data_IF_888503784313
#
_entry.id   IF_888503784313
#
_cell.length_a   1.000
_cell.length_b   1.000
_cell.length_c   1.000
_cell.angle_alpha   90.00
_cell.angle_beta   90.00
_cell.angle_gamma   90.00
#
_symmetry.space_group_name_H-M   'P 1'
#
loop_
_entity.id
_entity.type
_entity.pdbx_description
1 polymer ?
#
# COMPACT_ATOMS: atom_id res chain seq x y z
N UNK A 1 60.30 -10.28 -16.27
CA UNK A 1 59.38 -8.96 -15.73
C UNK A 1 58.66 -8.16 -16.98
N UNK A 2 57.37 -8.66 -17.24
CA UNK A 2 56.42 -7.67 -17.96
C UNK A 2 55.11 -7.50 -17.85
N UNK A 3 55.11 -6.34 -17.55
CA UNK A 3 54.22 -5.75 -16.62
C UNK A 3 53.39 -5.14 -18.10
N UNK A 4 51.64 -6.02 -17.58
CA UNK A 4 50.98 -5.71 -18.43
C UNK A 4 50.13 -4.33 -18.20
N UNK A 5 50.98 -3.46 -19.30
CA UNK A 5 50.24 -1.97 -19.35
C UNK A 5 48.56 -2.18 -20.06
N UNK A 6 47.64 -2.21 -19.04
CA UNK A 6 46.34 -1.81 -19.56
C UNK A 6 46.48 -0.65 -20.26
N UNK A 7 45.81 -0.69 -21.65
CA UNK A 7 46.39 0.34 -23.16
C UNK A 7 44.88 1.31 -22.69
N UNK A 8 44.99 2.33 -22.63
CA UNK A 8 43.93 3.41 -22.61
C UNK A 8 42.89 3.30 -23.67
N UNK A 9 42.67 2.37 -24.41
CA UNK A 9 41.70 1.99 -25.16
C UNK A 9 41.17 0.58 -24.23
N UNK A 10 41.16 0.44 -23.42
CA UNK A 10 40.54 -1.08 -22.45
C UNK A 10 40.21 -0.50 -21.29
N UNK A 11 40.47 1.27 -21.14
CA UNK A 11 39.92 1.75 -20.40
C UNK A 11 38.71 2.80 -20.64
N UNK A 12 38.86 3.13 -21.96
CA UNK A 12 37.40 3.31 -22.77
C UNK A 12 36.98 2.74 -23.11
N UNK A 13 37.39 1.64 -23.68
CA UNK A 13 36.03 0.43 -24.33
C UNK A 13 35.57 -0.45 -22.26
N UNK A 14 35.63 -0.25 -21.49
CA UNK A 14 35.58 -0.73 -20.17
C UNK A 14 34.53 0.67 -19.41
N UNK A 15 35.12 1.89 -20.18
CA UNK A 15 34.10 3.07 -19.88
C UNK A 15 32.90 3.12 -20.78
N UNK A 16 32.82 2.98 -21.91
CA UNK A 16 32.13 2.99 -22.85
C UNK A 16 31.06 1.58 -22.81
N UNK A 17 31.46 0.10 -21.89
CA UNK A 17 30.31 -0.70 -21.89
C UNK A 17 29.77 0.07 -20.72
N UNK A 18 30.34 0.45 -19.21
CA UNK A 18 29.53 1.09 -18.42
C UNK A 18 28.49 2.20 -19.00
N UNK A 19 28.86 2.90 -19.79
CA UNK A 19 27.80 3.92 -20.08
C UNK A 19 26.23 3.58 -21.21
N UNK A 20 27.00 2.45 -21.90
CA UNK A 20 26.52 1.88 -22.59
C UNK A 20 24.94 1.08 -21.85
N UNK A 21 25.08 0.66 -20.51
CA UNK A 21 24.45 -0.07 -19.94
C UNK A 21 23.61 0.40 -18.82
N UNK A 22 23.70 1.78 -18.98
CA UNK A 22 21.98 3.02 -18.55
C UNK A 22 20.98 1.65 -18.97
N UNK A 23 21.04 0.84 -18.45
CA UNK A 23 19.32 -0.09 -18.83
C UNK A 23 18.14 0.84 -19.10
N UNK A 24 17.52 0.99 -19.80
CA UNK A 24 16.04 1.33 -20.42
C UNK A 24 15.30 0.74 -19.17
N UNK A 25 15.03 1.24 -17.80
CA UNK A 25 14.46 0.16 -17.27
C UNK A 25 12.73 0.83 -17.96
N UNK A 26 12.62 -0.56 -18.21
CA UNK A 26 11.01 -1.30 -18.57
C UNK A 26 9.80 -0.15 -17.58
N UNK A 27 9.50 0.29 -18.72
CA UNK A 27 8.25 0.54 -17.54
C UNK A 27 7.37 -0.32 -16.74
N UNK A 28 7.63 -1.68 -16.90
CA UNK A 28 6.95 -2.47 -16.20
C UNK A 28 7.89 -2.89 -14.28
N UNK A 29 9.10 -2.36 -14.75
CA UNK A 29 10.02 -2.68 -13.78
C UNK A 29 9.92 -1.20 -13.03
N UNK A 30 9.31 -0.04 -13.60
CA UNK A 30 9.62 1.09 -13.00
C UNK A 30 8.14 1.23 -12.09
N UNK A 31 6.86 0.58 -12.69
CA UNK A 31 5.72 -0.10 -12.18
C UNK A 31 6.23 -0.84 -10.97
N UNK A 32 6.65 -1.70 -11.06
CA UNK A 32 6.74 -2.88 -9.96
C UNK A 32 7.98 -2.11 -8.68
N UNK A 33 8.53 -1.27 -8.74
CA UNK A 33 9.23 -1.08 -8.02
C UNK A 33 8.33 0.24 -7.50
N UNK A 34 7.65 0.91 -8.06
CA UNK A 34 6.46 2.13 -7.52
C UNK A 34 5.36 1.44 -6.72
N UNK A 35 5.09 0.77 -6.74
CA UNK A 35 4.17 -0.29 -6.56
C UNK A 35 4.50 -0.75 -5.23
N UNK A 36 5.91 -1.59 -5.30
CA UNK A 36 6.49 -1.95 -3.94
C UNK A 36 7.05 -0.78 -3.08
N UNK A 37 7.09 0.55 -2.90
CA UNK A 37 7.72 1.66 -2.43
C UNK A 37 6.44 2.24 -1.73
N UNK A 38 4.99 2.21 -2.76
CA UNK A 38 3.26 2.42 -2.48
C UNK A 38 3.49 1.29 -1.15
N UNK A 39 3.50 0.33 -1.07
CA UNK A 39 3.32 -1.07 0.08
C UNK A 39 4.35 -0.94 0.91
N UNK A 40 5.35 -0.35 0.88
CA UNK A 40 6.53 -0.19 1.91
C UNK A 40 5.90 1.15 2.50
N UNK A 41 5.72 2.30 1.85
CA UNK A 41 4.89 3.11 2.47
C UNK A 41 4.42 3.18 3.52
N UNK A 42 2.84 2.39 3.09
CA UNK A 42 1.93 2.39 3.36
C UNK A 42 1.88 1.66 5.04
N UNK A 43 2.68 0.11 4.74
CA UNK A 43 2.90 -0.38 5.94
C UNK A 43 3.55 0.43 7.11
N UNK A 44 4.73 0.77 6.27
CA UNK A 44 5.60 1.22 7.79
C UNK A 44 5.12 2.32 8.60
N UNK A 45 4.31 3.29 7.90
CA UNK A 45 3.33 4.66 8.04
C UNK A 45 1.97 4.11 8.62
N UNK A 46 1.07 4.01 8.10
CA UNK A 46 -0.48 3.75 8.10
C UNK A 46 -0.09 2.40 9.18
N UNK A 47 0.09 1.29 8.62
CA UNK A 47 0.06 -0.01 8.97
C UNK A 47 0.69 0.25 10.67
N UNK A 48 2.39 0.85 10.60
CA UNK A 48 2.75 0.49 11.81
C UNK A 48 1.83 1.71 12.44
N UNK A 49 1.74 2.83 12.65
CA UNK A 49 0.96 3.80 13.05
C UNK A 49 -0.57 3.69 13.53
N UNK A 50 -1.26 3.19 13.16
CA UNK A 50 -2.36 2.14 13.46
C UNK A 50 -1.78 0.61 14.51
N UNK A 51 -1.23 -0.10 14.33
CA UNK A 51 -0.76 -0.76 15.42
C UNK A 51 -0.31 -0.17 16.50
N UNK A 52 0.58 0.70 16.63
CA UNK A 52 0.99 1.13 17.88
C UNK A 52 -0.48 2.15 18.18
N UNK A 53 -1.41 2.92 17.96
CA UNK A 53 -2.56 3.38 18.33
C UNK A 53 -3.24 2.28 19.30
N UNK A 54 -3.28 0.66 18.01
CA UNK A 54 -4.04 -0.09 19.01
C UNK A 54 -3.56 -1.17 19.96
N UNK A 55 -1.91 -0.90 20.16
CA UNK A 55 -1.72 -1.37 21.32
C UNK A 55 -1.33 -0.33 22.20
N UNK A 56 -1.44 0.63 22.15
CA UNK A 56 -1.86 1.79 23.58
C UNK A 56 -2.83 2.33 23.50
N UNK A 57 -4.18 1.44 23.05
CA UNK A 57 -5.89 0.92 23.43
C UNK A 57 -5.74 -0.05 24.32
N UNK A 58 -4.83 -1.19 24.50
CA UNK A 58 -4.41 -1.94 25.74
C UNK A 58 -3.83 -1.68 26.86
N UNK A 59 -3.00 -1.16 26.32
CA UNK A 59 -1.94 -0.77 27.93
C UNK A 59 -2.18 0.87 28.58
N UNK A 60 -2.91 1.47 27.33
CA UNK A 60 -3.83 2.66 27.85
C UNK A 60 -2.35 4.03 28.27
N UNK A 61 -1.28 3.56 27.46
CA UNK A 61 -0.09 4.86 27.16
C UNK A 61 -0.33 5.50 26.18
N UNK A 62 -0.88 6.92 26.34
CA UNK A 62 -1.01 8.26 25.80
C UNK A 62 0.08 8.31 24.68
N UNK A 63 1.46 8.17 25.21
CA UNK A 63 2.81 8.64 23.90
C UNK A 63 2.19 7.63 23.09
N UNK A 64 1.92 6.13 23.02
CA UNK A 64 1.93 5.45 22.13
C UNK A 64 0.69 6.18 20.88
N UNK A 65 -0.23 6.73 21.41
CA UNK A 65 -1.19 6.73 20.49
C UNK A 65 -0.62 8.10 19.91
N UNK A 66 0.00 9.30 20.38
CA UNK A 66 0.70 10.16 19.23
C UNK A 66 2.16 9.65 18.27
N UNK A 67 3.02 8.75 18.70
CA UNK A 67 3.46 8.22 18.37
C UNK A 67 3.14 7.45 16.64
N UNK A 68 1.80 6.99 17.29
CA UNK A 68 0.83 6.60 16.04
C UNK A 68 0.50 7.55 15.32
N UNK A 69 -0.38 7.93 15.54
CA UNK A 69 -0.98 9.50 15.11
C UNK A 69 0.26 10.34 14.02
N UNK A 70 1.42 10.92 14.85
CA UNK A 70 2.50 11.37 14.02
C UNK A 70 3.00 10.16 13.12
N UNK A 71 3.18 8.97 12.82
CA UNK A 71 3.61 8.23 11.67
C UNK A 71 2.52 7.70 11.13
N UNK A 72 1.34 8.18 10.94
CA UNK A 72 -0.15 8.00 10.34
C UNK A 72 0.33 9.21 9.29
N UNK A 73 0.50 10.20 9.81
CA UNK A 73 0.63 11.82 8.99
C UNK A 73 1.36 11.72 7.98
N UNK A 74 2.56 10.57 8.44
CA UNK A 74 3.52 10.93 7.15
C UNK A 74 3.24 10.09 6.42
N UNK A 75 2.48 9.21 6.30
CA UNK A 75 2.46 8.83 4.85
C UNK A 75 2.20 9.71 3.47
N UNK A 76 1.95 10.44 3.23
CA UNK A 76 1.70 10.88 1.84
C UNK A 76 3.47 11.64 1.69
N UNK A 77 4.15 11.85 2.94
CA UNK A 77 5.64 12.00 2.69
C UNK A 77 6.64 11.33 1.92
N UNK A 78 6.02 10.09 3.21
CA UNK A 78 6.57 9.08 2.78
C UNK A 78 6.81 8.21 1.37
N UNK A 79 5.16 7.92 0.91
CA UNK A 79 5.60 8.06 -0.71
C UNK A 79 6.72 8.71 -1.96
N UNK A 80 6.62 9.53 -1.30
CA UNK A 80 7.86 10.30 -2.32
C UNK A 80 9.41 9.56 -2.12
N UNK A 81 9.42 10.05 -0.63
CA UNK A 81 11.03 8.73 -0.02
C UNK A 81 10.78 7.56 -0.62
N UNK A 82 9.70 6.88 -0.53
CA UNK A 82 9.84 5.51 -0.74
C UNK A 82 10.31 5.23 -2.18
N UNK A 83 9.49 5.67 -3.02
CA UNK A 83 9.32 5.80 -4.52
C UNK A 83 11.33 6.32 -4.90
N UNK A 84 11.26 7.43 -4.50
CA UNK A 84 12.60 7.97 -4.31
C UNK A 84 14.19 7.00 -4.55
N UNK A 85 14.23 6.30 -2.81
CA UNK A 85 14.72 5.32 -2.51
C UNK A 85 14.46 4.33 -3.46
N UNK A 86 13.37 3.19 -4.10
CA UNK A 86 13.47 2.32 -4.91
C UNK A 86 13.70 2.47 -5.63
N UNK A 87 13.86 4.01 -6.79
CA UNK A 87 14.15 4.33 -7.92
C UNK A 87 15.95 4.90 -7.99
N UNK A 88 16.42 4.45 -6.93
CA UNK A 88 17.60 5.01 -6.32
C UNK A 88 18.24 6.44 -6.57
N UNK A 89 17.87 6.88 -6.37
CA UNK A 89 18.22 8.76 -6.17
C UNK A 89 18.94 9.35 -5.51
N UNK A 90 19.18 11.03 -5.32
CA UNK A 90 20.02 10.80 -4.81
C UNK A 90 19.01 11.25 -3.33
N UNK A 91 19.57 11.99 -2.38
CA UNK A 91 18.52 12.83 -1.25
C UNK A 91 18.21 14.23 -1.44
N UNK A 92 18.98 14.72 -2.41
CA UNK A 92 18.14 15.83 -2.53
C UNK A 92 16.81 15.35 -3.27
N UNK A 93 17.04 14.73 -4.12
CA UNK A 93 15.71 14.35 -5.28
C UNK A 93 14.35 13.85 -4.16
N UNK A 94 15.06 12.93 -2.92
CA UNK A 94 14.09 12.20 -2.18
C UNK A 94 13.66 13.13 -1.06
N UNK A 95 14.06 14.37 -0.63
CA UNK A 95 13.51 15.17 -0.03
C UNK A 95 12.67 16.18 -0.85
N UNK A 96 13.08 16.43 -2.20
CA UNK A 96 11.93 16.89 -3.00
C UNK A 96 10.58 16.51 -3.54
N UNK A 97 11.06 15.35 -3.82
CA UNK A 97 9.73 14.32 -3.86
C UNK A 97 8.91 14.41 -2.67
N UNK A 98 9.44 14.33 -1.43
CA UNK A 98 8.42 13.98 -0.10
C UNK A 98 7.73 15.48 -0.28
N UNK A 99 7.98 16.16 -0.55
CA UNK A 99 7.37 17.76 -0.63
C UNK A 99 6.19 17.41 -1.60
N UNK A 100 6.92 17.40 -2.71
CA UNK A 100 6.03 17.36 -4.14
C UNK A 100 4.88 15.98 -3.64
N UNK A 101 5.39 14.47 -2.98
CA UNK A 101 3.89 13.80 -2.76
C UNK A 101 2.95 14.79 -1.66
N UNK A 102 3.58 15.07 -0.93
CA UNK A 102 2.57 16.16 0.75
C UNK A 102 1.61 17.12 -0.22
N UNK A 103 2.04 17.89 -0.83
CA UNK A 103 1.21 18.61 -1.31
C UNK A 103 0.01 17.67 -2.41
N UNK A 104 0.94 16.90 -3.70
CA UNK A 104 0.29 16.47 -4.51
C UNK A 104 -1.30 15.43 -3.84
N UNK A 105 -0.93 15.07 -2.48
CA UNK A 105 -2.10 14.10 -1.69
C UNK A 105 -3.17 15.21 -1.55
N UNK A 106 -2.92 16.76 -1.55
CA UNK A 106 -3.66 17.08 -0.87
C UNK A 106 -3.96 17.04 0.38
N UNK A 107 -2.65 16.92 0.99
CA UNK A 107 -3.09 16.52 2.69
C UNK A 107 -2.47 17.99 3.53
N UNK A 108 -2.11 19.00 2.51
CA UNK A 108 -1.53 19.91 3.44
C UNK A 108 -3.20 21.06 3.71
N UNK A 109 -3.24 21.55 4.77
CA UNK A 109 -4.23 22.81 5.03
C UNK A 109 -3.83 23.55 5.45
N UNK A 110 -4.20 24.62 4.97
CA UNK A 110 -3.42 26.18 6.23
C UNK A 110 -4.82 26.69 6.66
N UNK A 111 -4.05 26.74 8.42
CA UNK A 111 -4.81 27.64 9.11
C UNK A 111 -5.67 28.85 9.21
N UNK A 112 -6.54 29.36 8.88
CA UNK A 112 -7.73 31.06 8.78
C UNK A 112 -6.61 31.67 10.36
N UNK A 113 -6.95 31.06 11.21
CA UNK A 113 -7.08 31.58 12.34
C UNK A 113 -5.71 30.75 13.44
N UNK A 114 -5.16 31.40 14.54
CA UNK A 114 -3.99 30.77 15.23
C UNK A 114 -5.09 29.71 15.88
N UNK A 115 -3.97 28.74 16.57
CA UNK A 115 -4.46 27.45 16.89
C UNK A 115 -3.70 27.07 17.49
N UNK A 116 -4.14 27.15 18.57
CA UNK A 116 -3.46 26.68 20.11
C UNK A 116 -3.36 25.23 20.05
N UNK A 117 -2.45 24.42 20.83
CA UNK A 117 -1.79 22.74 20.61
C UNK A 117 -0.88 22.72 22.08
N UNK A 118 -0.49 21.56 22.02
CA UNK A 118 0.12 21.34 22.87
C UNK A 118 1.04 19.95 21.65
N UNK A 119 2.67 20.42 22.55
CA UNK A 119 3.46 19.27 21.85
C UNK A 119 3.57 18.07 22.23
N UNK A 120 4.02 16.60 21.65
CA UNK A 120 3.56 15.01 21.91
C UNK A 120 4.92 15.26 23.87
N UNK A 121 5.59 16.42 24.02
CA UNK A 121 6.80 16.48 25.14
C UNK A 121 5.63 17.45 26.01
N UNK A 122 4.43 18.10 25.93
CA UNK A 122 3.58 18.56 26.80
C UNK A 122 3.91 20.22 26.16
N UNK A 123 4.82 20.68 25.63
CA UNK A 123 5.10 21.99 25.63
C UNK A 123 3.74 22.38 24.65
N UNK A 124 3.44 23.49 25.36
CA UNK A 124 1.94 24.26 24.90
C UNK A 124 2.71 25.50 24.31
N UNK A 125 1.80 25.50 22.96
CA UNK A 125 1.97 27.10 21.58
C UNK A 125 0.93 27.20 20.84
N UNK A 126 0.69 28.48 20.21
CA UNK A 126 0.41 29.00 19.21
C UNK A 126 0.77 28.34 17.67
N UNK A 127 0.02 28.03 17.06
CA UNK A 127 0.21 28.39 15.71
C UNK A 127 0.09 29.19 15.55
N UNK A 128 0.31 30.21 14.04
CA UNK A 128 -0.27 31.58 13.50
C UNK A 128 -1.31 31.35 12.30
N UNK A 129 -1.87 32.02 12.36
CA UNK A 129 -2.69 32.22 11.09
C UNK A 129 -2.06 31.44 9.73
N UNK A 130 -2.24 30.89 8.67
CA UNK A 130 -1.77 30.60 7.57
C UNK A 130 -0.35 29.30 8.17
N UNK A 131 -0.54 28.99 9.32
CA UNK A 131 0.51 27.64 9.76
C UNK A 131 -0.20 26.53 9.11
N UNK A 132 0.88 25.69 8.48
CA UNK A 132 0.54 24.27 7.81
C UNK A 132 0.00 23.44 8.88
N UNK A 133 -1.25 22.31 8.33
CA UNK A 133 -1.50 21.58 9.10
C UNK A 133 -1.29 20.31 8.26
N UNK A 134 -1.07 19.25 8.33
CA UNK A 134 -0.65 17.99 7.76
C UNK A 134 -1.73 17.15 7.52
N UNK A 135 -2.09 15.87 7.15
CA UNK A 135 -3.20 14.98 7.45
C UNK A 135 -2.93 13.86 6.24
N UNK A 136 -3.52 12.93 6.62
CA UNK A 136 -2.58 11.51 5.71
C UNK A 136 -2.98 11.62 3.84
N UNK A 137 -4.15 12.54 3.76
CA UNK A 137 -4.67 13.13 2.70
C UNK A 137 -4.96 11.72 1.51
N UNK A 138 -4.69 12.38 0.00
CA UNK A 138 -4.75 10.96 -0.69
C UNK A 138 -3.98 10.51 -1.67
N UNK A 139 -3.90 9.14 -1.32
CA UNK A 139 -2.91 8.19 -1.65
C UNK A 139 -2.25 8.29 -3.39
N UNK A 140 -3.19 8.39 -3.80
CA UNK A 140 -3.29 8.06 -5.46
C UNK A 140 -2.52 9.24 -6.02
N UNK A 141 -3.22 10.07 -5.81
CA UNK A 141 -2.31 11.49 -6.67
C UNK A 141 -1.07 12.47 -6.10
N UNK A 142 -0.98 11.70 -4.79
CA UNK A 142 0.40 11.71 -3.49
C UNK A 142 1.69 10.94 -4.61
N UNK A 143 1.28 9.79 -4.74
CA UNK A 143 2.03 8.52 -5.30
C UNK A 143 2.54 9.20 -6.81
N UNK A 144 1.63 9.66 -7.40
CA UNK A 144 1.54 10.32 -8.90
C UNK A 144 2.71 11.34 -9.12
N UNK A 145 2.40 12.57 -8.36
CA UNK A 145 3.02 13.85 -8.08
C UNK A 145 4.45 13.03 -7.98
N UNK A 146 5.08 12.04 -6.86
CA UNK A 146 5.86 11.68 -5.84
C UNK A 146 7.01 11.18 -7.22
N UNK A 147 6.20 10.60 -7.61
CA UNK A 147 6.74 9.65 -9.47
C UNK A 147 7.27 10.52 -10.41
N UNK A 148 6.56 11.17 -10.53
CA UNK A 148 6.80 12.84 -11.33
C UNK A 148 8.21 13.14 -11.12
N UNK A 149 7.88 13.88 -9.68
CA UNK A 149 9.49 14.29 -8.88
C UNK A 149 10.60 13.68 -9.31
N UNK A 150 10.45 12.78 -9.03
CA UNK A 150 11.41 11.60 -9.03
C UNK A 150 12.47 11.04 -9.87
N UNK A 151 11.53 10.75 -11.68
CA UNK A 151 11.59 10.98 -12.62
C UNK A 151 12.34 12.33 -13.29
N UNK A 152 11.99 13.17 -12.85
CA UNK A 152 12.19 15.09 -13.12
C UNK A 152 13.97 15.38 -12.62
N UNK A 153 13.65 14.81 -11.10
CA UNK A 153 15.17 15.04 -10.75
C UNK A 153 16.12 14.14 -10.56
N UNK A 154 15.50 12.82 -11.09
CA UNK A 154 16.51 12.02 -11.40
C UNK A 154 17.33 12.28 -13.33
N UNK A 155 16.47 12.55 -13.50
CA UNK A 155 16.71 13.63 -15.15
C UNK A 155 17.51 14.34 -14.93
N UNK A 156 17.41 15.53 -14.12
CA UNK A 156 17.99 16.70 -13.77
C UNK A 156 19.28 16.19 -13.25
N UNK A 157 19.46 15.65 -12.43
CA UNK A 157 20.72 15.45 -11.39
C UNK A 157 22.05 14.88 -12.75
N UNK A 158 23.04 16.34 -12.36
CA UNK A 158 24.30 16.08 -12.82
C UNK A 158 24.52 16.77 -14.29
N UNK A 159 23.43 17.41 -14.70
CA UNK A 159 23.20 18.65 -15.83
C UNK A 159 23.80 19.51 -15.43
N UNK A 160 23.66 20.31 -14.26
CA UNK A 160 23.61 21.97 -13.82
C UNK A 160 25.52 22.10 -13.01
N UNK A 161 26.16 22.98 -13.12
CA UNK A 161 27.04 23.05 -12.31
C UNK A 161 26.46 23.75 -10.63
N UNK A 162 25.24 24.13 -10.81
CA UNK A 162 24.56 24.09 -9.73
C UNK A 162 23.51 23.29 -9.06
N UNK A 163 23.44 21.97 -8.86
CA UNK A 163 22.66 20.74 -8.90
C UNK A 163 22.34 20.38 -7.16
N UNK A 164 22.69 21.33 -6.52
CA UNK A 164 22.46 21.58 -5.14
C UNK A 164 21.38 22.39 -4.60
N UNK A 165 21.34 23.48 -5.92
CA UNK A 165 20.22 24.18 -5.96
C UNK A 165 19.10 23.91 -6.43
N UNK A 166 19.17 23.93 -7.82
CA UNK A 166 18.37 23.49 -9.18
C UNK A 166 17.42 22.27 -9.07
N UNK A 167 18.41 21.42 -8.78
CA UNK A 167 17.87 20.09 -8.37
C UNK A 167 16.39 20.12 -7.29
N UNK A 168 16.51 20.22 -6.31
CA UNK A 168 15.64 20.36 -5.14
C UNK A 168 14.40 21.51 -5.66
N UNK A 169 14.98 22.77 -5.63
CA UNK A 169 14.37 23.84 -6.19
C UNK A 169 13.37 23.41 -7.39
N UNK A 170 14.41 22.88 -8.46
CA UNK A 170 13.02 22.88 -9.69
C UNK A 170 12.32 21.15 -9.54
N UNK A 171 12.98 20.39 -8.52
CA UNK A 171 12.08 18.75 -8.51
C UNK A 171 10.97 19.39 -7.62
N UNK A 172 11.02 19.97 -6.57
CA UNK A 172 9.99 20.30 -5.76
C UNK A 172 8.61 21.19 -6.77
N UNK A 173 9.32 21.89 -7.66
CA UNK A 173 8.69 23.09 -8.11
C UNK A 173 7.32 22.17 -9.58
N UNK A 174 8.26 21.43 -10.16
CA UNK A 174 7.49 20.48 -10.64
C UNK A 174 6.85 19.40 -10.40
N UNK A 175 7.13 18.66 -9.54
CA UNK A 175 6.18 17.69 -8.41
C UNK A 175 5.05 18.72 -7.92
N UNK A 176 4.86 19.57 -7.16
CA UNK A 176 4.47 20.35 -6.50
C UNK A 176 2.88 20.36 -7.15
N UNK A 177 3.26 21.50 -8.58
CA UNK A 177 2.79 21.48 -9.49
C UNK A 177 2.02 20.57 -10.27
N UNK A 178 2.74 19.18 -10.79
CA UNK A 178 1.89 18.26 -10.94
C UNK A 178 1.05 17.33 -10.40
N UNK A 179 1.26 17.20 -9.16
CA UNK A 179 0.49 16.56 -7.77
C UNK A 179 -0.79 17.95 -7.60
N UNK A 180 -0.10 19.26 -7.82
CA UNK A 180 -1.70 20.19 -7.59
C UNK A 180 -2.64 19.41 -8.29
N UNK A 181 -2.62 19.41 -9.89
CA UNK A 181 -3.34 19.32 -11.17
C UNK A 181 -3.77 17.77 -10.84
N UNK A 182 -2.66 17.05 -10.37
CA UNK A 182 -3.17 15.77 -10.33
C UNK A 182 -4.17 15.29 -9.64
N UNK A 183 -4.11 15.66 -8.43
CA UNK A 183 -5.10 15.82 -7.30
C UNK A 183 -6.77 16.64 -7.75
N UNK A 184 -6.43 17.87 -8.43
CA UNK A 184 -7.85 18.00 -8.79
C UNK A 184 -9.03 17.16 -10.16
N UNK A 185 -7.79 16.28 -10.75
CA UNK A 185 -8.44 15.20 -11.25
C UNK A 185 -8.81 13.91 -11.24
N UNK A 186 -7.87 13.46 -10.01
CA UNK A 186 -7.66 12.30 -8.87
C UNK A 186 -9.34 12.24 -8.11
N UNK A 187 -9.60 13.56 -7.85
CA UNK A 187 -10.18 13.27 -6.44
C UNK A 187 -11.62 13.17 -7.05
N UNK A 188 -11.88 13.79 -8.04
CA UNK A 188 -14.16 13.37 -8.53
C UNK A 188 -13.68 11.96 -8.83
N UNK A 189 -12.53 11.21 -9.85
CA UNK A 189 -12.64 9.72 -9.84
C UNK A 189 -12.88 8.83 -8.82
N UNK A 190 -11.68 9.73 -7.26
CA UNK A 190 -11.95 8.25 -6.75
C UNK A 190 -13.51 8.29 -6.02
N UNK A 191 -13.85 9.84 -5.57
CA UNK A 191 -15.52 10.02 -5.22
C UNK A 191 -16.58 9.24 -5.84
N UNK A 192 -16.41 9.09 -7.36
CA UNK A 192 -17.19 8.29 -8.15
C UNK A 192 -17.38 7.09 -7.83
N UNK A 193 -15.95 6.61 -7.97
CA UNK A 193 -16.11 4.98 -8.05
C UNK A 193 -16.36 5.17 -6.47
N UNK A 194 -15.87 5.34 -4.99
CA UNK A 194 -16.38 5.20 -3.63
C UNK A 194 -18.68 5.03 -3.76
N UNK A 195 -18.14 5.97 -4.29
CA UNK A 195 -19.98 6.29 -4.41
C UNK A 195 -20.84 4.81 -5.31
N UNK A 196 -19.90 4.97 -6.54
CA UNK A 196 -20.10 3.55 -7.06
C UNK A 196 -20.57 2.41 -6.48
N UNK A 197 -19.08 1.66 -5.77
CA UNK A 197 -19.28 0.88 -4.68
C UNK A 197 -20.30 1.19 -3.83
N UNK A 198 -20.54 1.85 -2.91
CA UNK A 198 -21.60 2.08 -2.02
C UNK A 198 -22.86 1.90 -2.35
N UNK A 199 -23.31 2.68 -3.40
CA UNK A 199 -24.19 2.01 -4.05
C UNK A 199 -24.52 0.63 -4.54
N UNK A 200 -23.72 0.11 -5.18
CA UNK A 200 -23.49 -1.37 -5.65
C UNK A 200 -24.18 -2.25 -4.19
N UNK A 201 -23.67 -1.95 -3.25
CA UNK A 201 -23.82 -2.72 -1.96
C UNK A 201 -25.26 -2.22 -1.43
N UNK A 202 -25.28 -0.87 -1.55
CA UNK A 202 -27.25 -1.13 -1.17
C UNK A 202 -27.85 -1.09 -1.56
N UNK A 203 -27.71 -1.05 -3.12
CA UNK A 203 -28.79 -2.36 -3.78
C UNK A 203 -29.02 -3.32 -3.70
N UNK A 204 -27.88 -4.31 -3.77
CA UNK A 204 -27.65 -5.88 -3.63
C UNK A 204 -26.86 -5.93 -2.50
N UNK A 205 -26.75 -5.76 -1.33
CA UNK A 205 -26.22 -6.21 -0.33
C UNK A 205 -25.03 -7.72 -0.44
N UNK A 206 -25.84 -8.55 -0.72
CA UNK A 206 -25.14 -9.81 -0.39
C UNK A 206 -24.09 -9.77 -2.07
N UNK A 207 -24.62 -9.66 -3.02
CA UNK A 207 -24.13 -9.66 -4.51
C UNK A 207 -22.96 -8.28 -4.10
N UNK A 208 -23.33 -7.36 -3.71
CA UNK A 208 -22.14 -5.58 -3.93
C UNK A 208 -21.13 -6.15 -3.05
N UNK A 209 -21.48 -6.42 -1.84
CA UNK A 209 -20.04 -7.00 -0.80
C UNK A 209 -19.33 -7.94 -1.79
N UNK A 210 -19.44 -8.98 -1.99
CA UNK A 210 -18.87 -10.69 -2.59
C UNK A 210 -18.38 -10.29 -3.63
N UNK A 211 -19.04 -8.85 -4.62
CA UNK A 211 -18.05 -8.51 -5.74
C UNK A 211 -17.08 -7.45 -5.08
N UNK A 212 -17.37 -6.86 -4.27
CA UNK A 212 -16.23 -5.36 -3.61
C UNK A 212 -14.99 -6.34 -2.69
N UNK A 213 -15.28 -7.27 -2.16
CA UNK A 213 -14.33 -8.38 -1.76
C UNK A 213 -13.55 -9.02 -2.89
N UNK A 214 -14.12 -9.43 -3.65
CA UNK A 214 -13.01 -10.33 -4.99
C UNK A 214 -12.47 -9.20 -5.55
N UNK A 215 -13.13 -8.25 -6.09
CA UNK A 215 -11.88 -6.97 -6.71
C UNK A 215 -10.83 -6.54 -5.74
N UNK A 216 -10.87 -6.17 -4.27
CA UNK A 216 -9.83 -5.59 -3.61
C UNK A 216 -8.89 -6.91 -3.20
N UNK A 217 -9.71 -8.31 -3.20
CA UNK A 217 -8.98 -9.14 -2.76
C UNK A 217 -7.85 -9.19 -4.19
N UNK A 218 -8.60 -9.64 -5.15
CA UNK A 218 -7.82 -9.40 -6.77
C UNK A 218 -6.32 -7.75 -6.69
N UNK A 219 -7.00 -6.59 -6.63
CA UNK A 219 -6.23 -6.17 -6.53
C UNK A 219 -4.95 -6.56 -5.15
N UNK A 220 -5.10 -7.13 -4.46
CA UNK A 220 -4.33 -6.49 -3.38
C UNK A 220 -2.76 -8.15 -4.03
N UNK A 221 -3.13 -8.75 -4.82
CA UNK A 221 -2.44 -9.84 -5.51
C UNK A 221 -1.57 -8.90 -6.86
N UNK A 222 -2.07 -7.73 -6.96
CA UNK A 222 -1.37 -6.97 -8.61
C UNK A 222 -0.10 -6.39 -7.86
N UNK A 223 0.41 -5.30 -8.67
CA UNK A 223 1.27 -4.08 -8.24
C UNK A 223 0.33 -3.11 -7.75
N UNK A 224 -0.65 -2.86 -8.16
CA UNK A 224 -1.49 -1.94 -7.31
C UNK A 224 -1.71 -2.50 -6.32
N UNK A 225 -1.93 -0.81 -5.04
CA UNK A 225 -2.27 -0.82 -3.75
C UNK A 225 -3.93 -0.80 -3.36
N UNK A 226 -4.34 -1.79 -3.28
CA UNK A 226 -5.57 -2.31 -2.71
C UNK A 226 -5.37 -1.25 -1.32
N UNK A 227 -4.60 -1.27 -0.28
CA UNK A 227 -4.53 -0.63 0.24
C UNK A 227 -4.65 0.74 0.33
N UNK A 228 -4.05 1.39 -0.84
CA UNK A 228 -3.76 2.38 -0.88
C UNK A 228 -5.61 2.83 -1.46
N UNK A 229 -5.78 2.29 -2.33
CA UNK A 229 -7.15 2.42 -3.06
C UNK A 229 -8.31 2.73 -1.91
N UNK A 230 -8.48 2.22 -1.11
CA UNK A 230 -9.30 1.78 0.49
C UNK A 230 -9.15 2.93 1.12
N UNK A 231 -8.19 3.63 1.10
CA UNK A 231 -7.87 5.00 1.86
C UNK A 231 -8.24 6.64 0.91
N UNK A 232 -7.81 5.86 -0.09
CA UNK A 232 -8.35 7.34 -0.93
C UNK A 232 -10.14 7.31 -0.82
N UNK A 233 -9.96 5.86 -1.20
CA UNK A 233 -12.23 6.05 -1.04
C UNK A 233 -12.48 6.78 0.08
N UNK A 234 -11.67 5.96 1.75
CA UNK A 234 -12.48 6.07 2.95
C UNK A 234 -12.01 8.33 3.04
N UNK A 235 -11.15 8.42 2.18
CA UNK A 235 -10.76 10.10 2.06
C UNK A 235 -11.68 10.98 1.69
N UNK A 236 -12.26 10.48 0.68
CA UNK A 236 -13.65 11.41 -0.34
C UNK A 236 -15.05 11.50 0.74
N UNK A 237 -14.92 10.55 1.99
CA UNK A 237 -15.90 10.85 3.02
C UNK A 237 -17.28 9.66 2.41
N UNK A 238 -17.15 8.99 1.53
CA UNK A 238 -18.38 7.89 1.43
C UNK A 238 -17.89 6.69 2.37
N UNK A 239 -19.15 6.66 3.12
CA UNK A 239 -19.58 6.03 4.19
C UNK A 239 -20.05 4.17 4.02
N UNK A 240 -19.87 3.38 3.42
CA UNK A 240 -20.66 2.19 3.94
C UNK A 240 -19.75 1.30 4.86
N UNK A 241 -20.33 1.06 6.03
CA UNK A 241 -20.01 0.20 6.93
C UNK A 241 -19.44 -1.43 5.89
N UNK A 242 -20.53 -1.85 5.38
CA UNK A 242 -20.55 -2.98 4.35
C UNK A 242 -19.69 -2.84 3.40
N UNK A 243 -19.43 -2.03 2.78
CA UNK A 243 -18.55 -1.90 1.73
C UNK A 243 -16.65 -1.78 2.52
N UNK A 244 -16.68 -1.04 2.94
CA UNK A 244 -15.57 -0.98 4.16
C UNK A 244 -14.71 -2.68 4.32
N UNK A 245 -15.67 -3.61 5.21
CA UNK A 245 -16.39 -4.85 5.52
C UNK A 245 -16.07 -5.99 4.97
N UNK A 246 -16.89 -5.37 3.30
CA UNK A 246 -16.27 -6.52 2.18
C UNK A 246 -14.77 -6.61 1.67
N UNK A 247 -14.23 -4.58 1.76
CA UNK A 247 -12.69 -4.60 1.18
C UNK A 247 -12.14 -5.60 2.33
N UNK A 248 -12.11 -5.07 3.64
CA UNK A 248 -11.13 -6.00 4.72
C UNK A 248 -11.30 -7.43 4.37
N UNK A 249 -12.48 -8.31 4.15
CA UNK A 249 -13.04 -9.71 4.14
C UNK A 249 -11.70 -10.07 2.80
N UNK A 250 -12.01 -9.65 1.61
CA UNK A 250 -11.39 -9.71 0.34
C UNK A 250 -9.85 -9.69 0.45
N UNK A 251 -9.49 -8.60 1.15
CA UNK A 251 -7.68 -8.13 1.47
C UNK A 251 -7.61 -9.52 2.05
N UNK A 252 -8.20 -9.95 3.14
CA UNK A 252 -7.75 -10.68 4.22
C UNK A 252 -8.11 -12.47 3.47
N UNK A 253 -9.00 -12.52 2.34
CA UNK A 253 -8.68 -13.39 2.04
C UNK A 253 -7.59 -14.29 1.05
N UNK A 254 -7.06 -13.30 0.54
CA UNK A 254 -5.76 -13.72 -0.01
C UNK A 254 -4.58 -13.64 0.69
N UNK A 255 -4.65 -13.07 2.12
CA UNK A 255 -3.63 -13.38 2.83
C UNK A 255 -3.50 -14.31 3.66
N UNK A 256 -4.67 -15.11 3.78
CA UNK A 256 -4.87 -16.65 4.42
C UNK A 256 -4.92 -17.57 3.29
N UNK A 257 -5.42 -17.33 2.34
CA UNK A 257 -6.14 -18.31 1.22
C UNK A 257 -4.78 -18.80 0.22
N UNK A 258 -4.15 -17.68 0.23
CA UNK A 258 -2.46 -18.28 -0.44
C UNK A 258 -1.55 -19.26 0.70
N UNK A 259 -1.23 -19.12 1.93
CA UNK A 259 -0.51 -19.88 2.71
C UNK A 259 -1.54 -21.39 2.80
N UNK A 260 -3.03 -21.17 2.82
CA UNK A 260 -3.09 -22.30 3.18
C UNK A 260 -3.37 -23.25 1.81
N UNK A 261 -2.97 -22.82 0.71
CA UNK A 261 -3.25 -23.66 -0.50
C UNK A 261 -1.89 -24.12 -0.89
N UNK A 262 -1.08 -23.20 -0.13
CA UNK A 262 0.68 -23.85 -0.62
C UNK A 262 1.71 -24.49 0.78
N UNK A 263 1.37 -23.92 1.74
CA UNK A 263 1.70 -24.70 3.05
C UNK A 263 2.68 -25.72 2.65
N UNK A 264 1.86 -27.02 2.41
CA UNK A 264 2.99 -28.21 1.91
C UNK A 264 4.01 -28.08 0.59
N UNK A 265 3.86 -26.71 0.09
CA UNK A 265 4.73 -26.59 -0.98
C UNK A 265 5.71 -25.44 -0.45
N UNK A 266 5.79 -25.07 0.42
CA UNK A 266 7.08 -23.99 1.11
C UNK A 266 7.17 -23.90 2.26
N UNK A 267 8.39 -23.81 2.68
CA UNK A 267 9.12 -23.73 4.37
C UNK A 267 8.30 -22.92 4.81
N UNK A 268 8.34 -23.03 6.37
CA UNK A 268 7.59 -22.29 7.19
C UNK A 268 7.30 -20.96 7.14
N UNK A 269 8.86 -20.36 6.83
CA UNK A 269 8.90 -18.85 7.16
C UNK A 269 8.35 -18.29 5.38
N UNK A 270 7.97 -19.14 4.46
CA UNK A 270 7.69 -18.64 3.20
C UNK A 270 6.14 -18.82 3.28
N UNK A 271 5.35 -19.39 4.15
CA UNK A 271 3.98 -19.56 4.35
C UNK A 271 3.88 -18.68 5.62
N UNK A 272 4.73 -18.04 6.64
CA UNK A 272 4.34 -17.03 6.97
C UNK A 272 4.52 -15.59 6.70
N UNK A 273 5.05 -15.59 6.05
CA UNK A 273 6.01 -14.56 4.73
C UNK A 273 4.63 -14.02 3.85
N UNK A 274 4.04 -14.77 3.70
CA UNK A 274 2.55 -15.19 2.83
C UNK A 274 1.23 -14.20 3.64
N UNK A 275 1.09 -14.84 4.45
CA UNK A 275 -0.29 -14.95 5.85
C UNK A 275 0.27 -13.44 6.34
N UNK A 276 1.14 -13.08 6.85
CA UNK A 276 1.51 -11.48 7.72
C UNK A 276 1.85 -10.98 7.33
N UNK A 277 3.05 -11.00 5.98
CA UNK A 277 3.40 -9.87 5.35
C UNK A 277 2.81 -9.46 4.22
N UNK A 278 2.98 -10.09 3.43
CA UNK A 278 2.23 -10.00 1.92
C UNK A 278 2.37 -11.06 1.32
N UNK A 279 1.19 -11.53 0.68
CA UNK A 279 0.25 -12.89 -0.16
C UNK A 279 0.92 -12.26 -1.31
N UNK A 280 1.74 -11.02 -1.84
CA UNK A 280 2.45 -10.25 -3.16
C UNK A 280 3.51 -11.39 -3.62
N UNK A 281 4.16 -12.15 -2.73
CA UNK A 281 5.10 -12.88 -3.54
C UNK A 281 4.90 -13.69 -3.67
N UNK A 282 3.38 -14.28 -4.00
CA UNK A 282 2.77 -15.60 -5.05
C UNK A 282 2.65 -14.43 -6.40
N UNK A 283 2.89 -13.21 -6.40
CA UNK A 283 2.32 -12.82 -8.39
C UNK A 283 3.03 -13.25 -9.27
N UNK A 284 4.43 -13.61 -9.16
CA UNK A 284 5.14 -14.48 -10.26
C UNK A 284 4.40 -15.69 -10.62
N UNK A 285 3.83 -16.98 -9.47
CA UNK A 285 3.20 -17.87 -9.98
C UNK A 285 1.75 -17.31 -10.81
N UNK A 286 1.12 -16.06 -10.04
CA UNK A 286 -0.07 -15.80 -10.85
C UNK A 286 0.31 -15.45 -11.80
N UNK A 287 1.12 -14.84 -12.47
CA UNK A 287 1.18 -14.41 -14.18
C UNK A 287 1.22 -15.56 -14.71
N UNK A 288 1.92 -16.73 -14.32
CA UNK A 288 2.48 -18.28 -15.16
C UNK A 288 0.57 -18.76 -15.11
N UNK A 289 0.35 -18.86 -14.01
CA UNK A 289 -1.13 -19.18 -13.70
C UNK A 289 -2.36 -18.70 -13.35
N UNK A 290 -3.15 -17.52 -13.78
CA UNK A 290 -4.27 -16.46 -13.12
C UNK A 290 -5.09 -17.19 -12.33
N UNK A 291 -5.42 -18.51 -12.49
CA UNK A 291 -6.53 -19.23 -11.97
C UNK A 291 -5.99 -19.62 -10.71
N UNK A 292 -5.30 -19.69 -10.59
CA UNK A 292 -4.92 -19.61 -8.81
C UNK A 292 -5.46 -18.76 -7.91
N UNK A 293 -5.86 -17.90 -8.78
CA UNK A 293 -6.33 -16.58 -7.62
C UNK A 293 -8.22 -16.68 -7.45
N UNK A 294 -8.42 -18.05 -8.25
CA UNK A 294 -9.93 -18.62 -8.20
C UNK A 294 -10.57 -18.73 -6.82
N UNK A 295 -9.34 -20.06 -6.06
CA UNK A 295 -10.00 -20.46 -4.44
C UNK A 295 -10.09 -19.21 -3.14
N UNK A 296 -9.10 -18.57 -3.70
CA UNK A 296 -9.20 -17.85 -2.28
C UNK A 296 -10.58 -16.42 -2.75
N UNK A 297 -10.67 -15.96 -4.00
CA UNK A 297 -11.90 -15.28 -4.74
C UNK A 297 -12.99 -15.62 -4.16
N UNK A 298 -13.32 -16.77 -4.61
CA UNK A 298 -14.37 -18.05 -3.73
C UNK A 298 -14.96 -17.75 -2.63
N UNK A 299 -13.49 -17.95 -1.77
CA UNK A 299 -13.78 -17.88 -0.19
C UNK A 299 -14.47 -16.18 0.19
N UNK A 300 -13.53 -15.23 -0.27
CA UNK A 300 -14.00 -13.63 -0.47
C UNK A 300 -15.61 -13.39 -0.66
N UNK A 301 -15.64 -14.22 -1.61
CA UNK A 301 -17.21 -13.88 -2.37
C UNK A 301 -18.54 -14.72 -0.88
N UNK A 302 -17.75 -15.80 -0.64
CA UNK A 302 -18.70 -16.10 0.48
C UNK A 302 -18.50 -15.92 1.85
N UNK A 303 -17.32 -15.55 2.32
CA UNK A 303 -17.25 -14.77 3.39
C UNK A 303 -18.02 -13.27 3.81
N UNK A 304 -17.35 -12.50 2.80
CA UNK A 304 -17.92 -11.72 2.55
C UNK A 304 -19.53 -10.43 3.06
N UNK A 305 -20.59 -11.28 2.63
CA UNK A 305 -21.84 -11.01 2.75
C UNK A 305 -22.14 -11.99 4.26
N UNK A 306 -21.73 -12.84 4.74
CA UNK A 306 -22.33 -13.88 5.60
C UNK A 306 -20.92 -12.32 7.00
N UNK A 307 -19.96 -12.40 6.39
CA UNK A 307 -19.57 -11.37 7.76
C UNK A 307 -20.27 -9.92 8.02
N UNK A 308 -20.81 -9.31 6.77
CA UNK A 308 -20.49 -8.26 6.90
C UNK A 308 -22.50 -7.93 7.41
N UNK A 309 -23.01 -9.00 6.54
CA UNK A 309 -24.24 -8.56 6.63
C UNK A 309 -25.08 -9.07 8.50
N UNK A 310 -24.79 -10.41 8.54
CA UNK A 310 -24.85 -11.17 9.16
C UNK A 310 -24.11 -10.58 11.24
N UNK A 311 -23.19 -10.58 10.77
CA UNK A 311 -22.31 -10.17 11.99
C UNK A 311 -21.41 -8.97 12.19
N UNK A 312 -22.45 -7.92 11.39
CA UNK A 312 -21.71 -6.56 10.84
C UNK A 312 -20.01 -6.45 10.97
N UNK A 313 -19.27 -7.31 10.41
CA UNK A 313 -17.95 -6.67 10.81
C UNK A 313 -17.50 -5.95 9.50
N UNK A 314 -16.80 -4.64 10.47
CA UNK A 314 -16.19 -3.66 9.73
C UNK A 314 -15.56 -3.10 9.87
N UNK A 315 -14.68 -2.27 9.28
CA UNK A 315 -13.54 -1.28 10.12
C UNK A 315 -13.32 -0.56 8.87
N UNK A 316 -12.52 0.71 9.83
CA UNK A 316 -12.33 1.81 9.06
C UNK A 316 -11.75 1.70 7.59
N UNK A 317 -12.13 2.37 6.37
CA UNK A 317 -11.03 2.24 5.17
C UNK A 317 -9.70 2.04 5.18
N UNK A 318 -9.46 2.58 5.95
CA UNK A 318 -7.86 3.00 5.99
C UNK A 318 -7.07 1.53 6.61
N UNK A 319 -7.81 0.73 7.57
CA UNK A 319 -7.50 -0.51 8.30
C UNK A 319 -7.91 -2.20 6.83
N UNK A 320 -9.43 -1.39 5.98
CA UNK A 320 -10.04 -2.48 5.49
C UNK A 320 -9.36 -2.65 4.07
N UNK A 321 -8.34 -2.38 3.61
CA UNK A 321 -7.50 -2.47 2.34
C UNK A 321 -6.42 -3.05 2.77
N UNK A 322 -6.01 -3.31 4.27
CA UNK A 322 -4.67 -3.83 4.97
C UNK A 322 -4.68 -5.50 4.80
N UNK A 323 -6.01 -5.50 5.26
CA UNK A 323 -6.42 -7.32 4.79
C UNK A 323 -5.73 -7.64 6.48
N UNK A 324 -4.89 -8.79 6.95
CA UNK A 324 -4.77 -9.74 7.33
C UNK A 324 -3.25 -9.25 7.98
N UNK A 325 -2.24 -8.28 7.52
CA UNK A 325 -1.05 -7.72 7.45
C UNK A 325 -0.85 -7.44 9.01
N UNK A 326 0.55 -8.22 9.23
CA UNK A 326 0.64 -8.21 10.74
C UNK A 326 0.16 -7.95 12.19
N UNK A 327 -0.93 -8.92 11.74
CA UNK A 327 -2.04 -8.93 12.51
C UNK A 327 -3.14 -7.74 13.02
N UNK A 328 -2.57 -6.43 12.23
CA UNK A 328 -2.94 -5.15 12.99
C UNK A 328 -4.87 -5.04 12.66
N UNK A 329 -5.53 -5.03 12.01
CA UNK A 329 -6.78 -5.56 12.04
C UNK A 329 -7.70 -6.19 13.02
N UNK A 330 -6.99 -7.68 13.54
CA UNK A 330 -7.49 -8.76 14.31
C UNK A 330 -7.32 -7.93 15.68
N UNK A 331 -5.92 -7.45 15.77
CA UNK A 331 -6.26 -6.53 17.12
C UNK A 331 -6.58 -5.48 17.32
N UNK A 332 -6.95 -4.70 16.11
CA UNK A 332 -8.03 -3.50 16.35
C UNK A 332 -9.41 -4.04 17.08
N UNK A 333 -10.13 -5.02 15.74
CA UNK A 333 -10.89 -5.61 16.50
C UNK A 333 -10.85 -6.41 17.95
N UNK A 334 -10.10 -6.83 18.11
CA UNK A 334 -9.83 -7.67 19.37
C UNK A 334 -10.41 -6.61 20.70
N UNK A 335 -9.78 -5.36 20.53
CA UNK A 335 -9.35 -4.42 21.19
C UNK A 335 -10.66 -3.66 21.50
N UNK A 336 -11.32 -3.61 20.57
CA UNK A 336 -12.47 -2.70 20.13
C UNK A 336 -14.02 -3.34 20.19
N UNK A 337 -13.86 -4.33 19.12
CA UNK A 337 -15.21 -5.06 19.58
C UNK A 337 -15.16 -6.88 19.28
N UNK A 338 -14.66 -7.26 20.69
CA UNK A 338 -14.96 -8.85 20.33
C UNK A 338 -15.90 -9.76 19.98
N UNK A 339 -16.68 -9.16 19.60
CA UNK A 339 -17.63 -10.07 18.93
C UNK A 339 -17.55 -10.12 17.20
N UNK A 340 -17.28 -8.71 16.54
CA UNK A 340 -16.76 -8.98 15.55
C UNK A 340 -15.13 -9.70 15.42
N UNK A 341 -14.36 -9.14 15.99
CA UNK A 341 -13.55 -10.20 16.08
C UNK A 341 -13.67 -11.46 16.28
N UNK A 342 -14.65 -12.46 16.88
CA UNK A 342 -14.81 -13.53 16.70
C UNK A 342 -15.42 -14.15 15.26
N UNK A 343 -16.31 -13.06 14.99
CA UNK A 343 -17.06 -13.34 13.54
C UNK A 343 -16.13 -13.23 12.32
N UNK A 344 -15.06 -12.07 12.66
CA UNK A 344 -14.10 -11.92 11.66
C UNK A 344 -13.00 -12.91 11.35
N UNK A 345 -12.90 -14.13 12.62
CA UNK A 345 -11.95 -15.22 12.43
C UNK A 345 -12.66 -16.31 12.15
N UNK A 346 -13.42 -15.78 12.26
CA UNK A 346 -14.67 -17.56 12.33
C UNK A 346 -15.09 -17.63 10.86
N UNK A 347 -15.53 -16.69 10.27
CA UNK A 347 -16.22 -16.11 8.49
C UNK A 347 -14.86 -15.72 7.77
N UNK A 348 -14.36 -14.09 8.18
CA UNK A 348 -13.44 -13.87 7.00
C UNK A 348 -12.01 -14.53 7.26
N UNK A 349 -11.64 -15.28 8.03
CA UNK A 349 -10.35 -15.87 7.81
C UNK A 349 -10.56 -16.95 7.51
N UNK A 350 -11.62 -17.79 8.62
CA UNK A 350 -11.76 -19.72 8.32
C UNK A 350 -12.70 -20.14 7.32
N UNK A 351 -13.76 -18.78 6.83
CA UNK A 351 -13.94 -19.80 5.39
C UNK A 351 -13.21 -19.52 4.04
N UNK A 352 -12.66 -18.61 4.03
CA UNK A 352 -11.31 -18.00 2.83
C UNK A 352 -10.47 -19.44 2.97
N UNK A 353 -9.67 -19.94 4.13
CA UNK A 353 -8.72 -20.89 4.49
C UNK A 353 -9.23 -22.03 3.78
N UNK A 354 -10.48 -22.58 4.10
CA UNK A 354 -11.32 -23.65 4.16
C UNK A 354 -11.31 -23.50 2.48
N UNK A 355 -11.90 -22.98 1.78
CA UNK A 355 -12.22 -22.53 0.61
C UNK A 355 -11.13 -22.76 -0.17
N UNK A 356 -9.94 -21.66 -0.05
CA UNK A 356 -9.09 -21.76 -0.92
C UNK A 356 -8.13 -23.27 -0.15
N UNK A 357 -7.74 -23.94 0.50
CA UNK A 357 -7.61 -24.93 0.39
C UNK A 357 -8.40 -26.11 0.08
N UNK A 358 -9.87 -26.50 -0.20
CA UNK A 358 -10.34 -27.36 -0.90
C UNK A 358 -10.13 -27.16 -2.16
N UNK A 359 -10.85 -25.72 -2.87
CA UNK A 359 -10.56 -25.33 -4.48
C UNK A 359 -9.07 -25.65 -4.87
N UNK A 360 -7.78 -24.98 -4.30
CA UNK A 360 -6.72 -25.60 -4.55
C UNK A 360 -6.98 -26.96 -5.00
N UNK A 361 -7.08 -27.63 -3.86
CA UNK A 361 -7.33 -29.53 -3.93
C UNK A 361 -7.72 -30.22 -5.08
N UNK A 362 -8.76 -29.12 -5.20
CA UNK A 362 -9.97 -29.46 -6.66
C UNK A 362 -9.17 -29.43 -7.93
N UNK A 363 -8.52 -27.95 -8.35
CA UNK A 363 -7.91 -27.52 -8.91
C UNK A 363 -6.77 -28.85 -9.28
N UNK A 364 -5.80 -28.82 -8.61
CA UNK A 364 -4.91 -30.12 -8.60
C UNK A 364 -5.41 -30.97 -9.25
N UNK A 365 -6.61 -31.55 -9.23
CA UNK A 365 -6.79 -33.31 -9.54
C UNK A 365 -7.21 -33.12 -10.24
N UNK A 366 -8.19 -31.69 -11.60
CA UNK A 366 -8.77 -31.44 -12.68
C UNK A 366 -7.39 -30.73 -13.49
N UNK A 367 -6.50 -30.76 -13.27
CA UNK A 367 -5.06 -30.17 -13.95
C UNK A 367 -4.54 -28.50 -13.93
N UNK A 368 -5.81 -28.15 -13.12
CA UNK A 368 -5.66 -26.64 -13.72
C UNK A 368 -4.69 -26.16 -12.77
N UNK A 369 -4.32 -26.80 -11.96
CA UNK A 369 -2.93 -26.36 -11.43
C UNK A 369 -1.90 -27.40 -11.18
N UNK A 370 -0.68 -27.28 -11.44
CA UNK A 370 0.14 -27.80 -11.59
C UNK A 370 0.89 -28.49 -9.80
N UNK A 371 1.98 -29.61 -9.73
CA UNK A 371 2.23 -29.42 -8.25
C UNK A 371 3.79 -28.88 -8.20
N UNK A 372 3.69 -28.24 -6.91
CA UNK A 372 4.69 -27.19 -6.83
C UNK A 372 4.59 -25.92 -7.44
N UNK A 373 3.28 -25.49 -8.09
CA UNK A 373 3.00 -24.29 -8.70
C UNK A 373 3.12 -23.04 -8.25
N UNK A 374 2.75 -23.29 -6.48
CA UNK A 374 2.87 -21.81 -5.46
C UNK A 374 4.25 -22.06 -4.30
N UNK A 375 5.10 -23.21 -4.99
CA UNK A 375 6.48 -22.88 -4.40
C UNK A 375 7.13 -21.66 -4.49
N UNK A 376 7.76 -21.33 -3.39
CA UNK A 376 8.33 -19.92 -3.30
C UNK A 376 10.26 -20.60 -3.47
N UNK A 377 11.07 -19.82 -4.24
CA UNK A 377 12.35 -20.27 -3.88
C UNK A 377 12.93 -18.51 -2.85
N UNK A 378 12.80 -19.26 -1.60
CA UNK A 378 13.45 -18.33 -0.49
C UNK A 378 15.40 -18.25 -0.56
N UNK A 379 15.46 -16.98 -0.96
CA UNK A 379 17.21 -16.51 -1.19
C UNK A 379 17.55 -16.64 0.41
#
# INVERSE_FOLDING_TARGET
MAQNAITAEQVKSASNKKSAAVDKESIRDTVYKVSAAVSNAILVTLGMGLLLQTIAGFIHWAPMVQMGAITKVMLPAAFGAAIASQMKTNTMVMFSAMAASAVGANAVFFTDKAVQGVTATGYAGAQAAGSAIITTGQPISAVLAGLIAVLFGKWLSGKTPLDMVIVPAATTIVGTVAGYYLAAVTTPILVAIGAFIASSVAVNPIIGTAVVAMVFGALTMTPASAAALAVAIGATGVTSPEAAGAILIGTTAVFVGFPAMSFHENKIGATIAQGIVTPKIQFPNLTENPALIIPPMIGAAIAAPIATMVFHVTAPFAMAGIGFNSFIVPLALAGSNPVAFAAYMGVGVAVPVVVSFVGYRIMRKIGWAKPQQLHLEMI
#
